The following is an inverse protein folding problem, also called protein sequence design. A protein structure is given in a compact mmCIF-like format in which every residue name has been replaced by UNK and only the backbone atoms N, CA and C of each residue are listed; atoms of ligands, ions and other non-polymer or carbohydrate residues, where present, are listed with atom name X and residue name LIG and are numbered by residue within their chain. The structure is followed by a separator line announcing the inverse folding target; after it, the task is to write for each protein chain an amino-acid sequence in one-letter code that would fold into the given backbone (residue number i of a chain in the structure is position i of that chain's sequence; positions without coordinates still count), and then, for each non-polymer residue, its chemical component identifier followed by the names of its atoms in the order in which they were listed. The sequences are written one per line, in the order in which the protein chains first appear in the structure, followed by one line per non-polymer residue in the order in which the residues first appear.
data_IF_198998315938
#
_entry.id   IF_198998315938
#
_cell.length_a   1.000
_cell.length_b   1.000
_cell.length_c   1.000
_cell.angle_alpha   90.00
_cell.angle_beta   90.00
_cell.angle_gamma   90.00
#
_symmetry.space_group_name_H-M   'P 1'
#
loop_
_entity.id
_entity.type
_entity.pdbx_description
1 polymer ?
#
# COMPACT_ATOMS: atom_id res chain seq x y z
N UNK A 1 47.61 20.26 -5.87
CA UNK A 1 45.80 20.21 -5.70
C UNK A 1 46.32 18.81 -4.89
N UNK A 2 45.66 19.48 -3.24
CA UNK A 2 45.29 18.63 -2.21
C UNK A 2 44.81 17.74 -2.16
N UNK A 3 45.19 16.18 -1.57
CA UNK A 3 44.28 14.57 -2.04
C UNK A 3 42.98 14.79 -1.31
N UNK A 4 42.71 15.71 -0.24
CA UNK A 4 41.32 16.43 0.10
C UNK A 4 40.15 16.58 -1.14
N UNK A 5 40.68 17.84 -2.01
CA UNK A 5 39.94 18.04 -3.24
C UNK A 5 39.99 16.97 -4.30
N UNK A 6 40.80 16.18 -4.45
CA UNK A 6 41.07 14.99 -5.23
C UNK A 6 39.65 13.71 -4.96
N UNK A 7 39.70 13.63 -3.72
CA UNK A 7 38.51 12.72 -3.20
C UNK A 7 37.56 13.38 -2.79
N UNK A 8 37.26 14.83 -3.15
CA UNK A 8 35.63 15.22 -3.08
C UNK A 8 35.19 15.27 -4.31
N UNK A 9 36.11 15.68 -5.48
CA UNK A 9 35.89 15.73 -7.06
C UNK A 9 35.65 13.99 -7.36
N UNK A 10 35.96 13.37 -6.91
CA UNK A 10 36.09 11.39 -7.14
C UNK A 10 34.41 11.23 -6.83
N UNK A 11 33.98 11.81 -5.15
CA UNK A 11 32.92 10.88 -4.39
C UNK A 11 31.64 12.21 -5.44
N UNK A 12 31.94 13.37 -5.36
CA UNK A 12 30.85 13.68 -6.01
C UNK A 12 30.86 12.82 -7.50
N UNK A 13 31.41 12.71 -8.62
CA UNK A 13 31.75 12.08 -9.81
C UNK A 13 30.48 10.77 -9.60
N UNK A 14 31.04 9.46 -8.58
CA UNK A 14 30.66 8.58 -8.35
C UNK A 14 29.16 9.22 -7.83
N UNK A 15 28.83 10.54 -7.37
CA UNK A 15 27.45 10.39 -6.56
C UNK A 15 26.56 10.86 -8.28
N UNK A 16 27.29 11.87 -8.86
CA UNK A 16 26.62 12.11 -10.09
C UNK A 16 26.03 10.79 -11.30
N UNK A 17 27.36 10.12 -11.15
CA UNK A 17 27.23 8.40 -12.23
C UNK A 17 25.74 7.73 -11.80
N UNK A 18 25.26 7.73 -10.12
CA UNK A 18 24.26 6.70 -9.35
C UNK A 18 23.41 7.62 -9.78
N UNK A 19 23.31 9.00 -9.78
CA UNK A 19 21.69 9.78 -9.97
C UNK A 19 21.65 9.53 -11.30
N UNK A 20 22.41 9.38 -12.08
CA UNK A 20 22.25 9.44 -13.29
C UNK A 20 21.67 7.94 -14.15
N UNK A 21 22.00 7.22 -13.34
CA UNK A 21 21.82 5.76 -13.38
C UNK A 21 20.11 5.38 -13.02
N UNK A 22 20.03 6.22 -11.86
CA UNK A 22 18.87 6.13 -11.19
C UNK A 22 17.57 7.02 -12.30
N UNK A 23 18.11 8.01 -12.67
CA UNK A 23 17.21 8.90 -13.20
C UNK A 23 17.05 8.07 -14.94
N UNK A 24 17.63 7.47 -15.24
CA UNK A 24 17.81 6.59 -16.43
C UNK A 24 16.86 5.54 -16.19
N UNK A 25 16.80 4.27 -15.09
CA UNK A 25 16.26 3.37 -15.02
C UNK A 25 14.94 3.83 -14.57
N UNK A 26 14.43 5.20 -13.82
CA UNK A 26 13.14 5.96 -14.02
C UNK A 26 12.54 6.28 -15.02
N UNK A 27 12.89 6.48 -16.35
CA UNK A 27 12.59 6.89 -17.60
C UNK A 27 12.43 5.59 -18.33
N UNK A 28 13.35 4.87 -18.56
CA UNK A 28 13.14 2.92 -18.70
C UNK A 28 11.55 2.35 -18.30
N UNK A 29 11.67 2.76 -16.83
CA UNK A 29 10.00 2.26 -16.55
C UNK A 29 9.36 2.68 -17.08
N UNK A 30 9.38 4.46 -17.17
CA UNK A 30 7.83 5.05 -17.55
C UNK A 30 7.56 4.61 -18.96
N UNK A 31 9.04 4.59 -19.96
CA UNK A 31 8.72 4.21 -21.32
C UNK A 31 8.56 2.53 -21.70
N UNK A 32 8.29 2.09 -20.95
CA UNK A 32 7.68 0.41 -20.84
C UNK A 32 6.44 0.38 -20.37
N UNK A 33 6.27 0.67 -18.94
CA UNK A 33 4.88 0.76 -18.61
C UNK A 33 4.09 1.99 -18.71
N UNK A 34 4.19 2.80 -19.68
CA UNK A 34 3.26 3.80 -20.17
C UNK A 34 3.47 5.23 -19.24
N UNK A 35 2.28 6.00 -19.57
CA UNK A 35 2.27 7.37 -18.51
C UNK A 35 1.34 7.44 -17.82
N UNK A 36 1.95 6.79 -16.43
CA UNK A 36 1.02 6.76 -14.99
C UNK A 36 0.21 8.09 -14.77
N UNK A 37 -0.96 7.75 -14.40
CA UNK A 37 -1.90 8.67 -13.74
C UNK A 37 -1.66 9.49 -12.92
N UNK A 38 -1.64 10.84 -12.84
CA UNK A 38 -1.45 12.04 -11.62
C UNK A 38 -1.39 11.18 -10.38
N UNK A 39 -2.23 10.10 -9.57
CA UNK A 39 -2.31 10.06 -8.81
C UNK A 39 -1.55 8.56 -8.82
N UNK A 40 -0.82 8.13 -9.47
CA UNK A 40 0.54 7.18 -8.58
C UNK A 40 1.28 7.78 -9.37
N UNK A 41 1.47 9.15 -9.45
CA UNK A 41 2.79 9.81 -9.23
C UNK A 41 3.21 9.67 -8.05
N UNK A 42 4.57 9.44 -7.56
CA UNK A 42 5.06 9.46 -5.81
C UNK A 42 4.71 7.85 -5.26
N UNK A 43 4.02 6.95 -5.70
CA UNK A 43 3.48 5.57 -5.34
C UNK A 43 4.58 5.03 -5.00
N UNK A 44 5.60 4.95 -5.61
CA UNK A 44 6.80 4.28 -5.70
C UNK A 44 7.71 4.42 -4.29
N UNK A 45 7.98 6.02 -3.80
CA UNK A 45 8.38 6.42 -2.79
C UNK A 45 7.51 5.85 -1.46
N UNK A 46 6.14 5.70 -1.49
CA UNK A 46 5.13 5.15 -1.06
C UNK A 46 5.12 3.88 -0.24
N UNK A 47 5.53 3.21 -1.67
CA UNK A 47 5.64 1.53 -1.18
C UNK A 47 6.83 1.39 -0.67
N UNK A 48 8.17 1.95 -1.20
CA UNK A 48 9.22 1.57 -0.77
C UNK A 48 9.80 2.10 1.08
N UNK A 49 8.96 3.09 1.19
CA UNK A 49 8.89 3.46 2.62
C UNK A 49 8.27 2.70 3.09
N UNK A 50 6.92 2.22 2.94
CA UNK A 50 6.15 1.32 3.67
C UNK A 50 6.50 0.03 3.48
N UNK A 51 7.65 -0.88 2.57
CA UNK A 51 8.55 -1.80 2.70
C UNK A 51 9.19 -1.88 3.72
N UNK A 52 10.03 -0.92 3.82
CA UNK A 52 10.83 -0.20 5.14
C UNK A 52 10.60 -0.37 6.57
N UNK A 53 9.47 0.01 6.58
CA UNK A 53 8.37 0.49 7.74
C UNK A 53 8.05 -1.62 8.56
N UNK A 54 7.74 -1.97 7.20
CA UNK A 54 6.97 -3.76 7.25
C UNK A 54 7.97 -4.09 8.06
N UNK A 55 9.35 -3.93 7.45
CA UNK A 55 10.70 -5.25 7.24
C UNK A 55 11.09 -4.55 9.29
N UNK A 56 11.28 -3.63 9.35
CA UNK A 56 11.18 -2.82 11.14
C UNK A 56 10.63 -2.62 12.22
N UNK A 57 9.24 -3.08 12.03
CA UNK A 57 8.37 -3.47 13.12
C UNK A 57 7.37 -3.75 12.99
N UNK A 58 6.84 -4.21 14.26
CA UNK A 58 5.53 -5.33 14.25
C UNK A 58 4.06 -5.17 14.24
N UNK A 59 4.21 -3.46 14.16
CA UNK A 59 2.81 -2.63 13.92
C UNK A 59 2.98 -2.05 12.72
N UNK A 60 2.01 -1.43 12.08
CA UNK A 60 2.11 -0.65 10.95
C UNK A 60 0.13 -0.03 11.21
N UNK A 61 0.22 1.34 11.46
CA UNK A 61 -0.90 2.17 10.90
C UNK A 61 -0.18 2.93 9.86
N UNK A 62 -1.17 2.82 8.07
CA UNK A 62 -0.70 3.15 7.45
C UNK A 62 -0.62 4.69 7.48
N UNK A 63 -2.04 5.39 8.03
CA UNK A 63 -1.87 6.75 8.23
C UNK A 63 -0.87 7.91 8.48
N UNK A 64 0.32 7.13 9.82
CA UNK A 64 1.47 7.31 10.10
C UNK A 64 2.57 6.95 9.08
N UNK A 65 2.41 6.46 8.15
CA UNK A 65 3.11 5.49 7.01
C UNK A 65 3.23 6.45 5.75
N UNK A 66 2.15 6.72 5.37
CA UNK A 66 2.11 7.39 4.23
C UNK A 66 1.69 8.76 4.79
N UNK A 67 2.26 9.79 3.28
CA UNK A 67 2.70 11.35 3.65
C UNK A 67 1.74 11.68 2.75
N UNK A 68 0.35 11.12 2.14
CA UNK A 68 -0.39 11.92 1.79
C UNK A 68 -1.84 11.51 2.34
N UNK A 69 -2.72 12.83 1.85
CA UNK A 69 -4.14 12.69 2.82
C UNK A 69 -5.44 12.00 2.15
N UNK A 70 -5.60 10.97 3.15
CA UNK A 70 -6.55 10.51 2.86
C UNK A 70 -7.34 10.03 3.92
N UNK A 71 -8.66 9.42 3.85
CA UNK A 71 -9.75 9.13 5.15
C UNK A 71 -10.17 7.49 4.91
N UNK A 72 -9.69 6.76 3.51
CA UNK A 72 -10.46 5.59 3.73
C UNK A 72 -9.56 5.11 2.25
N UNK A 73 -8.99 2.97 2.61
CA UNK A 73 -8.73 2.88 1.82
C UNK A 73 -9.26 1.26 1.34
N UNK A 74 -9.22 0.82 0.17
CA UNK A 74 -10.13 -0.37 -0.07
C UNK A 74 -8.99 -1.58 -0.51
N UNK A 75 -8.99 -2.62 -0.46
CA UNK A 75 -8.40 -3.86 -0.94
C UNK A 75 -8.52 -4.41 -2.39
N UNK A 76 -8.08 -3.90 -3.54
CA UNK A 76 -8.71 -4.61 -5.15
C UNK A 76 -8.03 -6.02 -4.85
N UNK A 77 -7.92 -6.76 -5.15
CA UNK A 77 -8.00 -8.40 -5.06
C UNK A 77 -8.11 -9.16 -6.33
N UNK A 78 -8.54 -8.47 -7.19
CA UNK A 78 -8.82 -9.28 -8.74
C UNK A 78 -7.43 -9.50 -9.34
N UNK A 79 -7.77 -10.69 -10.17
CA UNK A 79 -6.85 -11.16 -11.19
C UNK A 79 -6.82 -9.60 -12.24
N UNK A 80 -7.61 -9.33 -12.02
CA UNK A 80 -7.99 -7.98 -13.39
C UNK A 80 -8.38 -6.74 -13.09
N UNK A 81 -7.82 -6.77 -11.93
CA UNK A 81 -8.36 -5.29 -10.96
C UNK A 81 -8.65 -3.95 -11.91
N UNK A 82 -9.62 -3.96 -12.50
CA UNK A 82 -10.55 -2.71 -13.04
C UNK A 82 -10.46 -2.00 -11.49
N UNK A 83 -10.81 -1.90 -10.24
CA UNK A 83 -11.23 -1.17 -9.13
C UNK A 83 -12.83 -1.52 -9.17
N UNK A 84 -13.41 -2.47 -10.26
CA UNK A 84 -15.08 -2.79 -10.21
C UNK A 84 -15.83 -3.08 -8.72
N UNK A 85 -14.90 -4.15 -8.03
CA UNK A 85 -15.64 -4.88 -6.72
C UNK A 85 -15.49 -3.24 -5.79
N UNK A 86 -14.79 -2.33 -5.94
CA UNK A 86 -14.60 -1.23 -4.94
C UNK A 86 -15.99 -0.57 -5.74
N UNK A 87 -16.15 -0.09 -6.93
CA UNK A 87 -17.41 1.07 -7.14
C UNK A 87 -18.58 0.70 -6.93
N UNK A 88 -18.22 -1.23 -7.24
CA UNK A 88 -19.56 -1.64 -6.55
C UNK A 88 -19.72 -1.16 -4.71
N UNK A 89 -18.73 -1.61 -4.42
CA UNK A 89 -18.80 -1.72 -2.45
C UNK A 89 -19.42 -0.07 -2.46
N UNK A 90 -18.58 0.71 -2.60
CA UNK A 90 -18.23 2.18 -2.20
C UNK A 90 -19.64 3.44 -3.09
N UNK A 91 -19.80 2.98 -4.15
CA UNK A 91 -20.21 3.63 -5.18
C UNK A 91 -19.71 5.32 -5.80
N UNK A 92 -18.40 5.10 -5.65
CA UNK A 92 -17.36 6.06 -6.45
C UNK A 92 -17.00 5.80 -7.82
N UNK A 93 -17.12 6.80 -8.29
CA UNK A 93 -16.76 7.29 -9.74
C UNK A 93 -15.27 7.43 -9.81
N UNK A 94 -14.56 6.33 -10.24
CA UNK A 94 -13.21 6.22 -10.77
C UNK A 94 -12.36 5.35 -11.81
N UNK A 95 -11.62 6.33 -12.02
CA UNK A 95 -10.64 5.31 -13.44
C UNK A 95 -9.54 4.48 -12.40
N UNK A 96 -9.05 3.42 -13.39
CA UNK A 96 -7.57 2.97 -12.90
C UNK A 96 -7.65 1.29 -13.92
N UNK A 97 -5.71 2.11 -13.88
CA UNK A 97 -5.53 1.24 -15.12
C UNK A 97 -5.86 -0.41 -14.58
N UNK A 98 -6.16 -1.35 -15.76
CA UNK A 98 -6.23 -2.65 -15.72
C UNK A 98 -4.92 -2.87 -15.12
N UNK A 99 -4.76 -4.33 -14.08
CA UNK A 99 -3.49 -4.57 -13.84
C UNK A 99 -3.68 -5.91 -14.72
N UNK A 100 -2.58 -6.24 -15.61
CA UNK A 100 -2.24 -7.22 -16.74
C UNK A 100 -1.82 -8.56 -16.12
N UNK A 101 -1.84 -8.64 -14.64
CA UNK A 101 -0.76 -9.60 -14.08
C UNK A 101 -1.28 -10.16 -12.60
N UNK A 102 -1.94 -11.46 -12.47
CA UNK A 102 -2.73 -11.87 -10.94
C UNK A 102 -2.09 -12.38 -10.43
N UNK A 103 -0.93 -12.18 -9.96
CA UNK A 103 0.11 -11.73 -9.12
C UNK A 103 0.02 -10.30 -8.42
N UNK A 104 -0.64 -8.96 -9.08
CA UNK A 104 -0.90 -7.65 -8.59
C UNK A 104 -1.91 -7.95 -7.77
N UNK A 105 -2.28 -7.51 -6.51
CA UNK A 105 -3.01 -6.50 -5.88
C UNK A 105 -3.05 -4.94 -5.84
N UNK A 106 -3.92 -3.94 -5.17
CA UNK A 106 -3.83 -3.00 -4.99
C UNK A 106 -4.63 -2.39 -3.59
N UNK A 107 -3.93 -1.28 -3.34
CA UNK A 107 -4.54 -0.21 -2.10
C UNK A 107 -4.98 0.61 -3.03
N UNK A 108 -6.45 1.42 -2.87
CA UNK A 108 -7.22 2.56 -3.51
C UNK A 108 -7.01 3.38 -2.40
N UNK A 109 -6.57 3.93 -2.28
CA UNK A 109 -6.81 5.30 -1.33
C UNK A 109 -7.88 6.58 -1.59
N UNK A 110 -8.66 7.01 -0.90
CA UNK A 110 -9.81 7.86 -1.17
C UNK A 110 -9.63 8.95 -0.28
N UNK A 111 -9.81 10.63 -0.61
CA UNK A 111 -10.29 11.55 -0.02
C UNK A 111 -11.65 12.11 -0.06
N UNK A 112 -12.50 12.54 0.39
CA UNK A 112 -13.87 13.16 0.32
C UNK A 112 -14.13 12.67 -1.04
N UNK A 113 -14.36 10.91 -1.17
CA UNK A 113 -14.74 10.00 -2.18
C UNK A 113 -13.95 10.37 -3.36
N UNK A 114 -13.26 10.97 -3.45
CA UNK A 114 -12.12 11.15 -4.70
C UNK A 114 -10.95 10.09 -4.59
N UNK A 115 -10.34 9.25 -5.66
CA UNK A 115 -9.51 8.66 -5.92
C UNK A 115 -7.94 9.57 -5.79
N UNK A 116 -7.19 9.93 -4.54
CA UNK A 116 -6.12 10.55 -4.38
C UNK A 116 -4.59 9.54 -4.92
N UNK A 117 -4.57 7.95 -4.43
CA UNK A 117 -4.03 7.37 -4.42
C UNK A 117 -3.85 5.60 -5.02
N UNK A 118 -3.29 5.28 -5.57
CA UNK A 118 -2.90 3.59 -5.70
C UNK A 118 -1.53 3.25 -5.64
N UNK A 119 -1.60 2.21 -4.69
CA UNK A 119 -0.52 0.69 -4.06
C UNK A 119 -0.48 -0.14 -4.54
N UNK A 120 0.52 -0.27 -5.93
CA UNK A 120 -0.18 -2.16 -6.45
C UNK A 120 1.27 -2.41 -5.45
N UNK A 121 0.96 -3.67 -5.28
CA UNK A 121 1.79 -4.76 -4.47
C UNK A 121 1.16 -6.21 -5.02
N UNK A 122 2.54 -7.21 -5.06
CA UNK A 122 2.74 -8.86 -4.94
C UNK A 122 1.76 -8.97 -3.93
N UNK A 123 0.89 -9.82 -4.27
CA UNK A 123 0.53 -10.58 -3.58
C UNK A 123 1.14 -11.98 -2.79
N UNK A 124 2.14 -12.06 -3.41
CA UNK A 124 3.11 -13.22 -2.85
C UNK A 124 4.19 -12.29 -1.54
N UNK A 125 4.10 -10.94 -1.82
CA UNK A 125 4.58 -10.72 -0.71
C UNK A 125 4.46 -9.74 0.45
N UNK A 126 2.76 -9.35 -0.04
CA UNK A 126 1.62 -8.94 1.54
C UNK A 126 0.43 -9.44 1.10
N UNK A 127 0.03 -10.15 2.27
CA UNK A 127 -1.38 -10.52 2.35
C UNK A 127 -2.31 -9.98 3.68
N UNK A 128 -3.13 -9.02 3.07
CA UNK A 128 -4.11 -9.05 3.95
C UNK A 128 -5.45 -10.08 4.21
N UNK A 129 -6.21 -9.91 5.44
CA UNK A 129 -7.27 -10.71 6.19
C UNK A 129 -8.40 -10.65 4.33
N UNK A 130 -8.29 -11.75 3.71
CA UNK A 130 -9.60 -12.14 2.77
C UNK A 130 -10.80 -11.28 2.88
N UNK A 131 -11.80 -11.00 3.92
CA UNK A 131 -12.22 -10.46 4.35
C UNK A 131 -12.65 -9.11 4.27
N UNK A 132 -10.86 -8.89 4.40
CA UNK A 132 -11.19 -7.01 4.80
C UNK A 132 -11.15 -6.35 3.39
N UNK A 133 -12.49 -5.58 3.20
CA UNK A 133 -12.80 -4.61 2.10
C UNK A 133 -11.63 -3.65 1.86
N UNK A 134 -11.74 -2.64 3.24
CA UNK A 134 -11.02 -1.17 3.44
C UNK A 134 -10.52 -0.77 5.01
N UNK A 135 -10.47 0.24 4.96
CA UNK A 135 -9.73 0.54 6.53
C UNK A 135 -9.77 2.24 6.16
N UNK A 136 -9.44 2.46 7.67
CA UNK A 136 -9.00 4.10 7.62
C UNK A 136 -7.69 4.48 8.25
N UNK A 137 -6.94 5.12 7.80
CA UNK A 137 -5.93 6.19 8.48
C UNK A 137 -5.36 5.63 10.06
N UNK A 138 -6.49 5.37 10.71
CA UNK A 138 -6.79 4.88 12.01
C UNK A 138 -6.27 3.57 12.38
N UNK A 139 -6.66 2.46 11.46
CA UNK A 139 -6.27 1.21 11.47
C UNK A 139 -4.84 0.82 11.69
N UNK A 140 -4.72 0.01 12.52
CA UNK A 140 -3.05 -0.64 13.01
C UNK A 140 -3.02 -1.85 12.34
N UNK A 141 -2.37 -2.39 11.37
CA UNK A 141 -2.28 -3.39 11.73
C UNK A 141 -1.09 -4.11 12.46
N UNK A 142 -1.38 -5.44 13.00
CA UNK A 142 -0.51 -6.27 13.55
C UNK A 142 0.24 -7.28 12.02
N UNK A 143 1.87 -7.33 12.21
CA UNK A 143 2.80 -7.76 11.29
C UNK A 143 3.02 -9.18 11.57
N UNK A 144 3.14 -10.43 10.44
CA UNK A 144 3.64 -11.30 11.42
C UNK A 144 4.45 -11.32 9.71
N UNK A 145 5.82 -11.76 10.33
CA UNK A 145 6.70 -12.07 9.05
C UNK A 145 6.61 -13.84 8.86
N UNK A 146 6.48 -14.04 7.82
CA UNK A 146 7.16 -15.32 7.45
C UNK A 146 7.78 -14.91 6.10
N UNK A 147 8.89 -15.00 6.11
CA UNK A 147 9.75 -14.51 4.80
C UNK A 147 9.72 -15.32 3.26
N UNK A 148 9.23 -15.05 1.87
CA UNK A 148 9.06 -13.53 1.95
C UNK A 148 7.83 -13.08 2.53
N UNK A 149 7.25 -13.45 2.72
CA UNK A 149 5.46 -12.73 2.94
C UNK A 149 5.70 -11.93 4.15
N UNK A 150 4.42 -10.78 4.22
CA UNK A 150 4.01 -10.48 5.38
C UNK A 150 2.34 -10.79 5.52
N UNK A 151 2.41 -10.76 6.70
CA UNK A 151 0.68 -11.43 6.66
C UNK A 151 -0.06 -9.71 7.42
N UNK A 152 -1.06 -9.37 7.44
CA UNK A 152 -1.43 -7.73 8.00
C UNK A 152 -2.78 -8.55 8.52
N UNK A 153 -2.76 -7.94 9.76
CA UNK A 153 -4.35 -8.89 10.76
C UNK A 153 -4.24 -7.39 11.45
N UNK A 154 -5.61 -7.11 11.39
CA UNK A 154 -6.21 -6.09 11.67
C UNK A 154 -5.95 -5.80 13.68
N UNK A 155 -5.30 -5.34 13.65
CA UNK A 155 -4.87 -5.44 15.51
C UNK A 155 -5.81 -4.94 16.63
N UNK A 156 -6.02 -5.93 18.02
CA UNK A 156 -7.26 -5.44 18.79
C UNK A 156 -7.61 -4.46 19.15
N UNK A 157 -8.51 -3.97 19.20
CA UNK A 157 -9.16 -2.69 19.69
C UNK A 157 -9.56 -1.43 18.17
N UNK A 158 -8.68 -2.37 16.86
CA UNK A 158 -9.04 -1.66 15.81
C UNK A 158 -10.02 -1.85 14.70
N UNK A 159 -10.86 -2.93 15.03
CA UNK A 159 -11.96 -4.06 14.01
C UNK A 159 -13.14 -2.92 13.60
N UNK A 160 -13.18 -1.75 14.24
CA UNK A 160 -14.12 -0.79 14.28
C UNK A 160 -14.12 0.34 13.26
N UNK A 161 -12.14 0.37 13.27
CA UNK A 161 -11.75 1.22 11.91
C UNK A 161 -11.69 0.19 10.56
N UNK A 162 -11.86 -0.79 10.37
CA UNK A 162 -12.07 -1.29 9.45
C UNK A 162 -13.05 -1.95 8.60
N UNK A 163 -13.11 -2.21 7.47
CA UNK A 163 -14.55 -2.73 6.64
C UNK A 163 -14.35 -4.44 5.95
N UNK A 164 -15.54 -4.78 6.93
CA UNK A 164 -15.19 -6.22 6.78
C UNK A 164 -16.53 -6.63 5.51
N UNK A 165 -16.03 -8.07 4.79
CA UNK A 165 -17.60 -8.73 4.03
C UNK A 165 -18.34 -8.98 5.03
N UNK A 166 -19.80 -9.40 4.66
CA UNK A 166 -20.92 -9.53 5.46
C UNK A 166 -20.64 -11.02 6.26
N UNK A 167 -19.87 -12.10 5.81
CA UNK A 167 -19.77 -13.03 6.68
C UNK A 167 -18.89 -12.67 7.82
N UNK A 168 -18.32 -12.09 7.79
CA UNK A 168 -16.77 -11.91 9.00
C UNK A 168 -17.18 -10.41 9.47
N UNK A 169 -18.51 -9.71 9.23
CA UNK A 169 -18.80 -8.81 10.18
C UNK A 169 -20.03 -9.43 11.02
N UNK A 170 -20.76 -10.70 10.47
CA UNK A 170 -21.96 -11.00 11.30
C UNK A 170 -20.97 -12.08 12.29
N UNK A 171 -19.87 -12.48 11.69
CA UNK A 171 -18.72 -13.24 13.15
C UNK A 171 -18.76 -12.52 14.10
N UNK A 172 -18.31 -11.50 13.62
CA UNK A 172 -17.83 -10.66 15.30
C UNK A 172 -19.01 -10.10 15.83
N UNK A 173 -20.02 -9.51 15.04
CA UNK A 173 -21.45 -9.14 15.76
C UNK A 173 -21.84 -10.02 17.18
N UNK A 174 -21.73 -11.80 16.42
CA UNK A 174 -21.72 -12.94 16.91
C UNK A 174 -20.91 -12.84 18.62
N UNK A 175 -19.35 -12.66 18.59
CA UNK A 175 -18.37 -12.29 19.26
C UNK A 175 -18.82 -11.35 20.35
N UNK A 176 -19.34 -10.27 20.53
CA UNK A 176 -19.66 -8.94 20.88
C UNK A 176 -20.88 -9.61 21.89
N UNK A 177 -21.37 -10.33 21.54
CA UNK A 177 -22.96 -10.38 22.28
C UNK A 177 -22.78 -11.71 22.78
N UNK A 178 -21.26 -12.28 23.24
CA UNK A 178 -21.11 -13.19 24.56
C UNK A 178 -21.15 -12.21 26.19
N UNK A 179 -22.33 -12.83 26.74
CA UNK A 179 -22.37 -12.28 28.17
C UNK A 179 -21.08 -12.36 28.94
N UNK A 180 -20.83 -11.76 29.79
CA UNK A 180 -19.63 -12.11 30.60
C UNK A 180 -19.61 -13.63 31.37
N UNK A 181 -19.18 -14.41 31.01
CA UNK A 181 -18.81 -15.60 32.14
C UNK A 181 -18.74 -15.38 33.81
N UNK A 182 -20.06 -15.35 34.37
CA UNK A 182 -20.22 -15.48 35.54
C UNK A 182 -19.52 -16.23 36.77
#
# INVERSE_FOLDING_TARGET
MSDKKRVCIALAAVAAVCLAGLAGVHVALQALFGPTPEYRKGAVWQELKLKWYIQTHSQVALGEVLTFEWDEAYVDRRPYGTGESVRQLTGYEFEVEELNDESWNRLLFFKDGQLVKELIYSWFEWKFPVELLGFTPQTVFELQQDAPQYFFTVAEGYEDTAKWGEEAAAARQGESGAPPAQ
#
